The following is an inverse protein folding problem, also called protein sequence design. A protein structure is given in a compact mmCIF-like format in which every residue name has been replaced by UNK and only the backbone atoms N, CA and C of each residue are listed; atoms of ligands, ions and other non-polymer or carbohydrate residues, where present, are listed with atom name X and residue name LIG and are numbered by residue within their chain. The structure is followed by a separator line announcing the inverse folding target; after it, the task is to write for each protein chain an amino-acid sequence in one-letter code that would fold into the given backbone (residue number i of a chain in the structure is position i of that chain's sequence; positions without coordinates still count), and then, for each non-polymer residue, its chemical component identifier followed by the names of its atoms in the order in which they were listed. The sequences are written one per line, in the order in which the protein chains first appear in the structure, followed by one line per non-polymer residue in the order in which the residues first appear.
data_IF_729954838463
#
_entry.id   IF_729954838463
#
_cell.length_a   1.000
_cell.length_b   1.000
_cell.length_c   1.000
_cell.angle_alpha   90.00
_cell.angle_beta   90.00
_cell.angle_gamma   90.00
#
_symmetry.space_group_name_H-M   'P 1'
#
loop_
_entity.id
_entity.type
_entity.pdbx_description
1 polymer ?
#
# COMPACT_ATOMS: atom_id res chain seq x y z
N UNK A 1 3.89 14.24 -16.78
CA UNK A 1 3.08 14.93 -16.68
C UNK A 1 2.44 16.13 -15.75
N UNK A 2 2.33 17.21 -16.69
CA UNK A 2 2.84 18.87 -15.59
C UNK A 2 1.70 19.16 -14.89
N UNK A 3 0.38 18.93 -15.18
CA UNK A 3 -0.51 19.28 -14.41
C UNK A 3 -1.56 18.63 -13.25
N UNK A 4 -1.11 17.73 -13.41
CA UNK A 4 -1.92 16.58 -12.66
C UNK A 4 -1.31 15.91 -11.70
N UNK A 5 0.21 16.39 -11.78
CA UNK A 5 1.31 15.65 -10.43
C UNK A 5 1.15 16.52 -9.24
N UNK A 6 1.00 15.74 -7.93
CA UNK A 6 0.60 16.72 -7.11
C UNK A 6 -0.66 17.06 -6.26
N UNK A 7 -1.28 16.96 -7.72
CA UNK A 7 -2.88 17.80 -6.94
C UNK A 7 -3.51 16.77 -6.32
N UNK A 8 -4.45 17.25 -5.11
CA UNK A 8 -5.23 16.19 -4.84
C UNK A 8 -6.41 15.63 -5.28
N UNK A 9 -7.03 14.06 -4.97
CA UNK A 9 -8.01 13.23 -5.29
C UNK A 9 -7.97 12.85 -4.12
N UNK A 10 -9.46 12.69 -3.62
CA UNK A 10 -9.90 12.72 -2.16
C UNK A 10 -9.41 13.04 -0.77
N UNK A 11 -8.85 14.18 -0.91
CA UNK A 11 -7.90 14.97 0.04
C UNK A 11 -6.31 13.92 0.24
N UNK A 12 -6.02 13.38 -0.78
CA UNK A 12 -4.92 12.69 -0.79
C UNK A 12 -3.85 13.04 -2.13
N UNK A 13 -2.92 13.77 -1.78
CA UNK A 13 -1.53 14.08 -2.76
C UNK A 13 -1.22 13.04 -3.71
N UNK A 14 -1.55 13.25 -5.13
CA UNK A 14 -1.22 11.74 -5.70
C UNK A 14 0.14 11.83 -6.80
N UNK A 15 0.65 11.16 -7.08
CA UNK A 15 2.08 10.96 -7.60
C UNK A 15 2.05 10.35 -9.05
N UNK A 16 2.34 10.39 -10.17
CA UNK A 16 2.42 10.01 -11.37
C UNK A 16 3.85 9.71 -12.09
N UNK A 17 3.80 9.01 -12.65
CA UNK A 17 5.00 8.64 -13.30
C UNK A 17 4.77 8.02 -14.90
N UNK A 18 6.10 8.22 -15.48
CA UNK A 18 5.80 7.28 -16.84
C UNK A 18 5.88 5.98 -16.67
N UNK A 19 5.40 5.02 -17.80
CA UNK A 19 5.01 3.96 -17.57
C UNK A 19 5.21 2.91 -18.73
N UNK A 20 6.19 1.82 -18.86
CA UNK A 20 6.36 1.36 -20.15
C UNK A 20 4.89 0.92 -21.10
N UNK A 21 4.00 0.68 -20.27
CA UNK A 21 3.04 0.52 -20.65
C UNK A 21 2.32 -0.89 -20.15
N UNK A 22 0.88 -1.09 -20.83
CA UNK A 22 0.27 -2.38 -19.74
C UNK A 22 0.56 -3.52 -20.15
N UNK A 23 0.68 -4.65 -19.18
CA UNK A 23 1.07 -6.15 -19.77
C UNK A 23 0.22 -6.85 -18.08
N UNK A 24 -0.17 -7.86 -18.66
CA UNK A 24 -1.17 -8.82 -17.89
C UNK A 24 -0.26 -9.37 -16.76
N UNK A 25 -0.73 -9.11 -15.15
CA UNK A 25 -0.49 -9.40 -14.19
C UNK A 25 0.65 -8.25 -13.64
N UNK A 26 0.68 -6.71 -14.36
CA UNK A 26 1.70 -5.68 -13.36
C UNK A 26 0.20 -4.94 -12.73
N UNK A 27 -1.21 -5.38 -12.92
CA UNK A 27 -2.27 -4.50 -12.03
C UNK A 27 -2.39 -5.14 -10.56
N UNK A 28 -1.31 -6.28 -10.46
CA UNK A 28 -1.21 -6.99 -9.03
C UNK A 28 -0.22 -5.97 -8.32
N UNK A 29 -0.73 -6.07 -6.87
CA UNK A 29 0.64 -5.52 -6.14
C UNK A 29 1.61 -6.46 -6.20
N UNK A 30 3.13 -6.18 -5.70
CA UNK A 30 4.06 -7.34 -5.81
C UNK A 30 4.51 -7.69 -4.36
N UNK A 31 3.84 -6.76 -3.36
CA UNK A 31 4.23 -7.16 -1.82
C UNK A 31 3.97 -8.59 -1.25
N UNK A 32 4.81 -8.95 -0.48
CA UNK A 32 4.71 -10.61 -0.16
C UNK A 32 2.98 -11.18 0.40
N UNK A 33 2.11 -10.02 0.63
CA UNK A 33 0.72 -9.60 1.44
C UNK A 33 0.05 -9.59 0.40
N UNK A 34 0.18 -9.68 -0.79
CA UNK A 34 -0.65 -9.22 -1.99
C UNK A 34 -0.74 -8.09 -2.69
N UNK A 35 -0.67 -7.13 -1.53
CA UNK A 35 -0.25 -5.62 -1.68
C UNK A 35 0.58 -4.66 -2.51
N UNK A 36 0.90 -3.44 -2.11
CA UNK A 36 2.26 -3.03 -2.96
C UNK A 36 2.70 -2.68 -1.97
N UNK A 37 4.14 -3.13 -2.26
CA UNK A 37 5.54 -3.45 -1.27
C UNK A 37 5.93 -2.45 -0.55
N UNK A 38 5.69 -1.24 -0.97
CA UNK A 38 5.84 0.27 0.30
C UNK A 38 5.37 -0.11 1.17
N UNK A 39 3.63 -0.18 0.70
CA UNK A 39 3.06 -0.74 2.38
C UNK A 39 3.26 -2.07 3.28
N UNK A 40 3.83 -2.50 2.98
CA UNK A 40 4.43 -4.01 3.90
C UNK A 40 5.43 -2.73 5.04
N UNK A 41 6.16 -2.20 4.47
CA UNK A 41 7.42 -1.69 4.78
C UNK A 41 6.55 0.12 5.92
N UNK A 42 5.69 0.16 5.63
CA UNK A 42 5.02 1.49 6.11
C UNK A 42 4.74 1.36 7.79
N UNK A 43 5.19 2.50 8.35
CA UNK A 43 4.86 2.31 9.86
C UNK A 43 3.77 3.31 10.74
N UNK A 44 3.67 3.83 9.95
CA UNK A 44 2.25 4.81 10.02
C UNK A 44 1.03 4.63 10.34
N UNK A 45 -0.02 4.56 10.74
CA UNK A 45 -1.36 4.06 10.29
C UNK A 45 -2.02 4.98 8.98
N UNK A 46 -2.29 4.48 8.47
CA UNK A 46 -3.29 5.39 7.33
C UNK A 46 -4.88 4.42 7.18
N UNK A 47 -5.67 5.36 7.44
CA UNK A 47 -7.29 4.33 7.24
C UNK A 47 -7.41 3.50 5.68
N UNK A 48 -7.30 5.01 5.16
CA UNK A 48 -7.70 4.88 3.65
C UNK A 48 -6.52 3.70 2.90
N UNK A 49 -5.35 3.05 3.71
CA UNK A 49 -4.74 2.51 3.04
C UNK A 49 -4.83 0.69 3.93
N UNK A 50 -5.61 1.00 4.53
CA UNK A 50 -6.27 -0.48 5.26
C UNK A 50 -5.49 -0.40 6.77
N UNK A 51 -5.12 0.67 7.37
CA UNK A 51 -4.10 0.79 8.54
C UNK A 51 -2.44 0.70 9.02
N UNK A 52 -2.38 -0.03 9.36
CA UNK A 52 -1.21 0.05 9.73
C UNK A 52 -0.48 -1.49 8.31
N UNK A 53 1.08 -0.64 8.06
CA UNK A 53 1.67 -1.30 7.22
C UNK A 53 2.05 -3.20 7.72
N UNK A 54 2.29 -3.57 6.81
CA UNK A 54 1.57 -5.23 6.99
C UNK A 54 2.67 -6.09 8.14
N UNK A 55 4.06 -5.43 8.22
CA UNK A 55 4.99 -6.02 8.93
C UNK A 55 4.71 -5.09 10.86
N UNK A 56 4.79 -4.55 10.55
CA UNK A 56 3.63 -3.06 11.63
C UNK A 56 3.11 -3.88 11.93
N UNK A 57 2.00 -4.41 11.13
CA UNK A 57 0.43 -4.62 11.65
C UNK A 57 0.69 -6.32 12.23
N UNK A 58 1.50 -7.15 11.77
CA UNK A 58 1.86 -8.27 12.38
C UNK A 58 2.59 -8.00 13.95
N UNK A 59 3.53 -7.32 14.34
CA UNK A 59 4.27 -7.38 15.03
C UNK A 59 2.74 -6.91 16.03
N UNK A 60 2.05 -5.84 15.86
CA UNK A 60 0.90 -5.68 16.60
C UNK A 60 0.28 -6.33 17.21
N UNK A 61 -0.64 -7.49 16.30
CA UNK A 61 -1.12 -8.18 16.45
C UNK A 61 -0.90 -9.34 17.66
N UNK A 62 -0.91 -9.26 19.03
CA UNK A 62 -0.95 -10.68 19.85
C UNK A 62 -1.18 -11.56 19.14
N UNK A 63 -0.36 -13.00 19.50
CA UNK A 63 -0.24 -13.97 19.10
C UNK A 63 -1.88 -14.62 19.09
N UNK A 64 -3.05 -14.62 18.07
CA UNK A 64 -4.21 -14.91 18.75
C UNK A 64 -4.39 -16.55 17.97
N UNK A 65 -3.26 -17.29 18.13
CA UNK A 65 -2.84 -18.55 18.36
C UNK A 65 -2.49 -19.18 19.23
N UNK A 66 -3.57 -19.25 20.17
CA UNK A 66 -3.76 -20.23 21.14
C UNK A 66 -5.45 -20.25 21.40
N UNK A 67 -6.22 -21.06 20.59
CA UNK A 67 -7.19 -21.54 20.98
C UNK A 67 -7.64 -22.61 20.15
N UNK A 68 -7.35 -24.17 21.08
CA UNK A 68 -8.51 -25.20 21.00
C UNK A 68 -7.80 -26.07 19.39
#
# INVERSE_FOLDING_TARGET
MRFINGTRLDDRIIRTDWDAGFKEGRQYGRGKSGGQVRDEYRQDYDPARGGYGKLTQLQRTPDVRQKF
#
